data_IF_787405253442
#
_entry.id   IF_787405253442
#
_cell.length_a   1.000
_cell.length_b   1.000
_cell.length_c   1.000
_cell.angle_alpha   90.00
_cell.angle_beta   90.00
_cell.angle_gamma   90.00
#
_symmetry.space_group_name_H-M   'P 1'
#
loop_
_entity.id
_entity.type
_entity.pdbx_description
1 polymer ?
#
# COMPACT_ATOMS: atom_id res chain seq x y z
N UNK A 1 23.54 16.01 18.86
CA UNK A 1 23.58 14.49 17.85
C UNK A 1 22.76 14.57 17.04
N UNK A 2 22.47 15.14 15.76
CA UNK A 2 21.52 14.49 15.19
C UNK A 2 21.79 13.48 13.79
N UNK A 3 20.99 12.58 14.08
CA UNK A 3 20.22 11.12 13.74
C UNK A 3 19.84 11.41 12.79
N UNK A 4 20.39 11.50 11.49
CA UNK A 4 19.43 11.53 9.97
C UNK A 4 18.88 10.13 10.04
N UNK A 5 17.57 9.47 10.12
CA UNK A 5 16.94 8.01 10.34
C UNK A 5 16.40 8.27 8.60
N UNK A 6 17.65 7.13 8.10
CA UNK A 6 16.97 6.93 6.66
C UNK A 6 15.74 6.16 6.60
N UNK A 7 14.60 6.79 6.42
CA UNK A 7 13.18 6.24 5.94
C UNK A 7 13.06 5.35 4.50
N UNK A 8 13.99 4.41 3.99
CA UNK A 8 13.58 3.54 3.11
C UNK A 8 12.53 2.57 3.53
N UNK A 9 12.40 1.56 4.67
CA UNK A 9 10.85 1.30 4.95
C UNK A 9 9.66 2.32 4.70
N UNK A 10 8.72 1.77 3.69
CA UNK A 10 7.47 2.27 3.75
C UNK A 10 6.68 1.50 4.18
N UNK A 11 5.32 1.35 4.54
CA UNK A 11 4.47 0.27 4.50
C UNK A 11 2.97 1.38 4.66
N UNK A 12 2.07 0.57 4.72
CA UNK A 12 0.74 0.59 4.88
C UNK A 12 0.12 -0.52 5.01
N UNK A 13 -0.85 -0.22 5.79
CA UNK A 13 -2.25 -1.22 6.65
C UNK A 13 -3.33 -1.12 6.19
N UNK A 14 -4.70 -1.21 5.52
CA UNK A 14 -5.67 -0.54 5.03
C UNK A 14 -6.47 -1.62 5.10
N UNK A 15 -8.03 -1.69 5.40
CA UNK A 15 -8.84 -2.64 4.90
C UNK A 15 -9.99 -1.96 4.31
N UNK A 16 -10.53 -3.15 3.63
CA UNK A 16 -12.08 -2.13 3.31
C UNK A 16 -12.81 -1.70 3.91
N UNK A 17 -13.13 -1.57 5.19
CA UNK A 17 -13.67 -0.91 6.14
C UNK A 17 -13.23 0.41 5.96
N UNK A 18 -11.94 0.90 5.79
CA UNK A 18 -12.08 2.02 5.85
C UNK A 18 -12.47 3.24 5.08
N UNK A 19 -12.99 4.20 5.54
CA UNK A 19 -13.49 5.50 4.66
C UNK A 19 -12.48 5.77 3.53
N UNK A 20 -12.66 6.17 2.22
CA UNK A 20 -12.61 6.69 1.12
C UNK A 20 -11.38 8.01 1.75
N UNK A 21 -10.55 8.31 1.02
CA UNK A 21 -9.32 9.85 1.18
C UNK A 21 -10.08 11.30 1.22
N UNK A 22 -9.65 11.32 2.08
CA UNK A 22 -10.11 12.55 3.23
C UNK A 22 -10.82 14.04 1.76
N UNK A 23 -9.63 13.60 1.02
CA UNK A 23 -9.87 14.97 -0.61
C UNK A 23 -11.59 14.45 -0.63
N UNK A 24 -11.63 13.24 -0.80
CA UNK A 24 -13.15 12.61 -1.50
C UNK A 24 -14.58 13.49 -0.65
N UNK A 25 -14.10 13.89 0.46
CA UNK A 25 -15.11 14.76 1.51
C UNK A 25 -14.99 15.95 1.28
N UNK A 26 -16.24 17.13 1.50
CA UNK A 26 -15.92 18.14 1.84
C UNK A 26 -17.16 18.37 2.71
N UNK A 27 -17.41 19.47 4.11
CA UNK A 27 -17.86 20.16 4.87
C UNK A 27 -19.14 21.19 4.25
N UNK A 28 -20.28 21.00 3.76
CA UNK A 28 -21.33 21.78 3.87
C UNK A 28 -22.30 22.05 4.93
N UNK A 29 -22.78 22.80 5.45
CA UNK A 29 -23.72 23.02 6.46
C UNK A 29 -23.41 22.28 7.74
N UNK A 30 -22.21 22.14 8.31
CA UNK A 30 -21.69 21.45 9.03
C UNK A 30 -22.02 19.94 9.29
N UNK A 31 -22.24 19.31 7.45
CA UNK A 31 -22.54 17.84 7.32
C UNK A 31 -21.40 17.97 6.10
N UNK A 32 -20.66 16.33 6.43
CA UNK A 32 -20.17 15.85 5.93
C UNK A 32 -20.59 14.99 4.33
N UNK A 33 -20.42 15.94 3.41
CA UNK A 33 -20.42 15.42 1.63
C UNK A 33 -19.73 14.87 1.02
N UNK A 34 -19.76 13.60 0.18
CA UNK A 34 -19.15 13.52 -0.89
C UNK A 34 -19.02 14.43 -1.62
N UNK A 35 -18.06 14.44 -2.07
CA UNK A 35 -17.53 15.78 -3.58
C UNK A 35 -17.31 14.62 -4.71
N UNK A 36 -17.21 13.41 -4.77
CA UNK A 36 -16.84 12.71 -5.68
C UNK A 36 -17.94 11.25 -5.53
N UNK A 37 -17.98 10.48 -6.53
CA UNK A 37 -19.43 9.23 -7.01
C UNK A 37 -18.62 8.38 -7.19
N UNK A 38 -19.11 7.29 -6.83
CA UNK A 38 -18.70 5.48 -6.97
C UNK A 38 -17.56 5.58 -7.06
N UNK A 39 -16.45 4.74 -7.21
CA UNK A 39 -15.34 4.02 -7.12
C UNK A 39 -14.22 4.77 -6.38
N UNK A 40 -13.89 6.12 -6.23
CA UNK A 40 -13.58 7.30 -5.30
C UNK A 40 -13.85 7.08 -3.52
N UNK A 41 -15.10 6.96 -3.70
CA UNK A 41 -15.62 6.70 -2.04
C UNK A 41 -15.55 5.26 -1.58
N UNK A 42 -14.15 4.55 -2.21
CA UNK A 42 -13.99 2.87 -1.94
C UNK A 42 -12.37 3.11 -1.00
N UNK A 43 -12.32 2.78 -0.22
CA UNK A 43 -10.30 2.71 0.21
C UNK A 43 -9.66 2.63 -0.35
N UNK A 44 -8.32 3.32 -0.69
CA UNK A 44 -6.80 3.10 -1.44
C UNK A 44 -6.27 2.83 -0.43
N UNK A 45 -4.91 2.23 -0.47
CA UNK A 45 -3.75 2.49 0.31
C UNK A 45 -2.38 3.00 -0.67
N UNK A 46 -1.58 3.94 -0.21
CA UNK A 46 -1.03 4.76 -0.45
C UNK A 46 0.98 4.52 -0.38
N UNK A 47 1.54 3.92 -0.65
CA UNK A 47 3.12 4.15 -0.68
C UNK A 47 3.59 5.21 -1.36
N UNK A 48 4.48 6.03 -0.19
CA UNK A 48 5.14 6.90 -0.88
C UNK A 48 7.03 7.18 -0.20
N UNK A 49 7.37 7.09 -1.46
CA UNK A 49 9.12 7.10 -1.08
C UNK A 49 9.11 8.39 -0.78
N UNK A 50 10.31 8.57 -0.05
CA UNK A 50 11.04 10.02 -0.11
C UNK A 50 11.57 10.56 -1.13
N UNK A 51 11.82 11.73 -1.21
CA UNK A 51 11.99 12.62 -2.37
C UNK A 51 13.39 11.80 -2.74
N UNK A 52 13.54 11.92 -4.33
CA UNK A 52 14.56 11.59 -5.32
C UNK A 52 14.87 10.33 -4.52
N UNK A 53 14.16 8.87 -4.25
CA UNK A 53 13.89 7.83 -4.16
C UNK A 53 12.54 7.28 -4.62
N UNK A 54 12.65 5.90 -5.13
CA UNK A 54 11.64 4.98 -6.14
C UNK A 54 11.88 3.88 -5.38
N UNK A 55 10.39 3.03 -5.12
CA UNK A 55 9.95 1.99 -4.63
C UNK A 55 11.29 0.80 -5.74
N UNK A 56 12.25 0.16 -5.14
CA UNK A 56 12.93 -0.51 -5.49
C UNK A 56 12.08 -2.20 -5.31
N UNK A 57 11.65 -2.42 -4.04
CA UNK A 57 11.61 -4.05 -3.84
C UNK A 57 10.10 -3.91 -3.03
N UNK A 58 9.10 -4.89 -3.20
CA UNK A 58 8.15 -4.79 -2.33
C UNK A 58 8.62 -6.29 -1.27
N UNK A 59 9.06 -5.87 0.01
CA UNK A 59 9.15 -6.97 0.79
C UNK A 59 8.48 -7.61 1.24
N UNK A 60 7.18 -7.56 1.42
CA UNK A 60 6.01 -8.33 1.72
C UNK A 60 4.63 -7.66 1.18
N UNK A 61 3.73 -7.88 0.92
CA UNK A 61 2.49 -7.49 0.46
C UNK A 61 1.01 -8.97 1.07
N UNK A 62 0.62 -8.92 1.60
CA UNK A 62 -0.63 -10.01 1.80
C UNK A 62 -2.01 -8.81 1.82
N UNK A 63 -2.91 -9.28 1.29
CA UNK A 63 -4.44 -8.94 1.47
C UNK A 63 -5.06 -10.08 1.68
N UNK A 64 -5.71 -9.83 2.87
CA UNK A 64 -6.66 -10.84 4.05
C UNK A 64 -7.05 -10.51 5.15
N UNK A 65 -5.91 -11.47 6.33
CA UNK A 65 -5.47 -10.72 7.43
C UNK A 65 -4.37 -11.14 8.11
N UNK A 66 -3.72 -9.98 7.43
CA UNK A 66 -2.40 -9.64 7.66
C UNK A 66 -1.95 -9.30 9.08
N UNK A 67 -1.17 -9.93 9.84
CA UNK A 67 -0.46 -9.67 11.18
C UNK A 67 0.45 -9.11 11.44
N UNK A 68 0.53 -8.37 12.75
CA UNK A 68 1.81 -7.71 13.56
C UNK A 68 1.67 -6.08 12.69
N UNK A 69 3.11 -5.36 12.51
CA UNK A 69 3.06 -4.20 12.46
C UNK A 69 4.26 -3.63 11.35
N UNK A 70 4.13 -2.48 10.69
CA UNK A 70 5.30 -2.11 9.69
C UNK A 70 6.61 -2.11 10.37
N UNK A 71 7.18 -3.03 9.41
CA UNK A 71 8.60 -3.72 9.86
C UNK A 71 8.41 -5.04 10.11
N UNK A 72 7.34 -5.36 10.58
CA UNK A 72 7.29 -7.03 10.91
C UNK A 72 5.48 -7.30 10.36
N UNK A 73 5.39 -7.46 9.23
CA UNK A 73 4.33 -7.90 8.82
C UNK A 73 4.31 -9.25 8.62
N UNK A 74 3.14 -10.21 8.76
CA UNK A 74 3.52 -11.70 8.57
C UNK A 74 2.18 -12.13 7.63
N UNK A 75 1.84 -13.08 6.78
CA UNK A 75 0.33 -13.65 6.81
C UNK A 75 -0.32 -14.05 7.93
N UNK A 76 -1.20 -14.11 7.65
CA UNK A 76 -2.30 -15.00 8.87
C UNK A 76 -2.98 -16.26 8.01
N UNK A 77 -4.46 -16.27 8.81
CA UNK A 77 -5.40 -17.60 8.45
C UNK A 77 -5.20 -17.61 7.15
N UNK A 78 -5.13 -16.09 6.06
CA UNK A 78 -6.06 -15.64 4.77
C UNK A 78 -5.62 -14.81 4.31
N UNK A 79 -5.07 -15.66 3.07
CA UNK A 79 -4.39 -14.45 2.16
C UNK A 79 -4.58 -14.51 0.70
N UNK A 80 -4.82 -13.64 0.10
CA UNK A 80 -4.82 -13.24 -1.89
C UNK A 80 -3.21 -13.45 -2.08
N UNK A 81 -3.22 -15.03 -3.02
CA UNK A 81 -1.99 -15.38 -3.58
C UNK A 81 -1.15 -14.47 -4.56
N UNK A 82 -1.84 -13.73 -5.19
CA UNK A 82 -1.71 -12.55 -6.01
C UNK A 82 -1.25 -11.23 -5.65
N UNK A 83 -1.71 -11.25 -3.93
CA UNK A 83 -1.35 -9.93 -3.51
C UNK A 83 0.11 -8.71 -3.96
N UNK A 84 1.07 -10.20 -3.63
CA UNK A 84 2.80 -9.41 -3.90
C UNK A 84 2.71 -9.04 -5.36
N UNK A 85 2.38 -10.18 -6.32
CA UNK A 85 2.30 -9.52 -7.94
C UNK A 85 2.13 -8.20 -8.43
N UNK A 86 0.46 -8.31 -7.97
CA UNK A 86 0.12 -6.73 -8.04
C UNK A 86 0.31 -5.55 -7.71
N UNK A 87 1.25 -5.77 -6.18
CA UNK A 87 1.84 -4.45 -5.80
C UNK A 87 3.33 -4.30 -6.43
N UNK A 88 4.24 -5.34 -6.51
CA UNK A 88 5.15 -4.72 -7.24
C UNK A 88 5.16 -4.16 -8.89
N UNK A 89 4.07 -5.02 -9.55
CA UNK A 89 3.73 -4.37 -10.67
C UNK A 89 3.24 -2.64 -11.14
N UNK A 90 2.34 -2.16 -9.33
CA UNK A 90 1.92 -1.31 -9.51
C UNK A 90 3.13 -0.34 -9.20
N UNK A 91 3.89 -0.48 -7.96
CA UNK A 91 4.62 0.33 -6.95
C UNK A 91 5.96 0.16 -7.73
N UNK A 92 6.47 -0.92 -8.06
CA UNK A 92 8.54 -0.72 -8.37
C UNK A 92 8.49 0.21 -9.13
N UNK A 93 9.82 1.02 -8.96
CA UNK A 93 10.17 2.14 -9.78
C UNK A 93 9.82 3.74 -9.97
N UNK A 94 7.97 3.34 -9.26
CA UNK A 94 7.67 4.68 -9.00
C UNK A 94 7.96 5.19 -7.89
N UNK A 95 7.79 6.49 -7.23
CA UNK A 95 7.66 7.46 -6.44
C UNK A 95 6.84 7.08 -5.53
N UNK A 96 5.55 7.24 -6.00
CA UNK A 96 4.28 7.11 -5.09
C UNK A 96 3.44 6.13 -5.85
N UNK A 97 2.68 4.92 -5.42
CA UNK A 97 1.83 3.94 -5.73
C UNK A 97 0.65 4.71 -4.92
N UNK A 98 -0.43 3.94 -5.98
CA UNK A 98 -2.17 4.00 -5.14
C UNK A 98 -2.39 2.38 -5.16
N UNK A 99 -2.88 1.80 -4.63
CA UNK A 99 -3.67 0.72 -5.06
C UNK A 99 -4.88 0.09 -3.93
N UNK A 100 -5.73 -0.11 -4.98
CA UNK A 100 -7.14 -0.53 -4.50
C UNK A 100 -7.17 -1.50 -3.27
N UNK A 101 -8.17 -1.39 -2.64
CA UNK A 101 -8.26 -2.44 -1.51
C UNK A 101 -9.51 -2.97 -1.77
N UNK A 102 -9.83 -3.90 -2.51
CA UNK A 102 -10.98 -4.67 -2.87
C UNK A 102 -10.48 -6.01 -3.05
N UNK A 103 -11.50 -6.79 -2.82
CA UNK A 103 -10.87 -8.36 -3.00
C UNK A 103 -10.92 -8.48 -4.69
N UNK A 104 -11.38 -7.76 -5.19
CA UNK A 104 -11.88 -7.81 -6.48
C UNK A 104 -10.08 -7.76 -7.25
N UNK A 105 -9.28 -6.77 -6.94
CA UNK A 105 -8.15 -6.40 -6.92
C UNK A 105 -6.88 -7.22 -6.86
N UNK A 106 -6.95 -8.32 -6.01
CA UNK A 106 -5.96 -9.38 -5.73
C UNK A 106 -6.64 -10.51 -5.38
N UNK A 107 -8.01 -10.92 -6.47
CA UNK A 107 -8.37 -12.16 -6.56
C UNK A 107 -8.31 -12.79 -4.97
N UNK A 108 -8.76 -12.34 -3.94
CA UNK A 108 -9.35 -12.87 -2.88
C UNK A 108 -10.37 -13.79 -2.84
N UNK A 109 -10.14 -15.21 -2.14
CA UNK A 109 -10.84 -16.02 -2.04
C UNK A 109 -12.36 -15.80 -0.87
N UNK A 110 -13.31 -15.92 -1.75
CA UNK A 110 -14.55 -15.50 -1.11
C UNK A 110 -15.28 -16.12 0.15
N UNK A 111 -14.64 -17.64 0.09
CA UNK A 111 -14.96 -18.57 1.05
C UNK A 111 -13.83 -18.36 2.26
N UNK A 112 -13.03 -17.44 2.58
CA UNK A 112 -11.99 -16.78 3.35
C UNK A 112 -13.48 -15.96 4.93
N UNK A 113 -13.49 -16.79 6.08
CA UNK A 113 -14.57 -16.46 6.91
C UNK A 113 -13.74 -15.64 7.94
N UNK A 114 -14.16 -14.21 8.63
CA UNK A 114 -13.97 -13.60 9.58
C UNK A 114 -13.29 -12.51 9.35
N UNK A 115 -12.47 -12.33 8.08
CA UNK A 115 -11.41 -11.30 7.98
C UNK A 115 -12.34 -10.24 6.59
N UNK A 116 -12.26 -9.05 7.10
CA UNK A 116 -12.09 -7.74 6.36
C UNK A 116 -11.42 -6.93 5.31
N UNK A 117 -11.60 -7.97 3.99
CA UNK A 117 -10.06 -7.52 3.49
C UNK A 117 -9.31 -6.65 3.28
N UNK A 118 -8.12 -6.49 4.14
CA UNK A 118 -7.05 -5.95 4.84
C UNK A 118 -5.59 -6.48 3.92
N UNK A 119 -5.50 -5.11 3.43
CA UNK A 119 -4.04 -5.09 2.72
C UNK A 119 -2.91 -4.46 3.38
N UNK A 120 -1.81 -5.09 3.58
CA UNK A 120 -0.86 -4.61 4.19
C UNK A 120 0.77 -5.03 3.28
N UNK A 121 1.26 -3.69 3.34
CA UNK A 121 2.20 -3.90 2.37
C UNK A 121 3.17 -2.97 3.15
N UNK A 122 4.64 -3.67 2.82
CA UNK A 122 5.95 -3.34 2.93
C UNK A 122 6.92 -2.91 1.93
N UNK A 123 7.64 -1.97 1.64
CA UNK A 123 8.34 -1.73 0.26
C UNK A 123 9.60 -0.98 0.52
N UNK A 124 10.71 -1.05 -0.33
CA UNK A 124 12.23 -0.40 0.38
C UNK A 124 11.87 0.52 -0.67
N UNK A 125 12.38 1.78 -0.04
CA UNK A 125 12.67 2.98 -1.14
C UNK A 125 14.12 2.77 -1.67
N UNK A 126 14.77 2.98 -2.59
CA UNK A 126 16.38 3.73 -2.72
C UNK A 126 16.31 4.68 -3.92
N UNK A 127 17.52 5.27 -3.70
CA UNK A 127 17.57 5.99 -5.29
C UNK A 127 17.69 5.30 -6.49
N UNK A 128 17.10 5.63 -7.93
CA UNK A 128 17.53 4.85 -9.05
C UNK A 128 18.59 4.61 -8.92
N UNK A 129 19.41 3.48 -9.30
CA UNK A 129 20.37 3.14 -10.03
C UNK A 129 20.65 4.26 -11.11
N UNK A 130 22.11 4.68 -10.80
CA UNK A 130 22.65 5.42 -12.15
C UNK A 130 23.56 4.20 -12.62
N UNK A 131 22.86 4.71 -14.14
CA UNK A 131 23.60 3.51 -15.30
C UNK A 131 25.00 3.09 -15.28
N UNK A 132 25.73 4.11 -14.85
CA UNK A 132 27.27 4.08 -14.26
C UNK A 132 27.00 2.96 -13.06
N UNK A 133 26.53 2.98 -12.11
CA UNK A 133 26.74 2.58 -11.27
C UNK A 133 26.58 0.76 -11.57
N UNK A 134 25.68 0.10 -12.26
CA UNK A 134 25.45 -0.88 -12.37
C UNK A 134 26.87 -1.76 -13.43
N UNK A 135 27.44 -1.16 -13.31
CA UNK A 135 28.81 -1.66 -14.74
C UNK A 135 29.77 -2.43 -13.72
N UNK A 136 30.26 -1.81 -12.29
CA UNK A 136 31.08 -2.49 -11.54
C UNK A 136 30.96 -3.69 -10.32
N UNK A 137 30.53 -4.60 -11.08
CA UNK A 137 30.96 -6.17 -10.55
C UNK A 137 31.23 -7.00 -11.50
#
# INVERSE_FOLDING_TARGET
>A
MVLTVKRDNVCTFMSENNPAHIRSWERKDSQLTAVVAGDDLKPSAVLSCPPKKTIQQVVFASFGNPLGICGNYTVGSCHATRAQEVVEKECVGKQSCTLDVSHEAYGADPKCPGTTGTLAVQAKCSKRPTPNAAAAQ
#
